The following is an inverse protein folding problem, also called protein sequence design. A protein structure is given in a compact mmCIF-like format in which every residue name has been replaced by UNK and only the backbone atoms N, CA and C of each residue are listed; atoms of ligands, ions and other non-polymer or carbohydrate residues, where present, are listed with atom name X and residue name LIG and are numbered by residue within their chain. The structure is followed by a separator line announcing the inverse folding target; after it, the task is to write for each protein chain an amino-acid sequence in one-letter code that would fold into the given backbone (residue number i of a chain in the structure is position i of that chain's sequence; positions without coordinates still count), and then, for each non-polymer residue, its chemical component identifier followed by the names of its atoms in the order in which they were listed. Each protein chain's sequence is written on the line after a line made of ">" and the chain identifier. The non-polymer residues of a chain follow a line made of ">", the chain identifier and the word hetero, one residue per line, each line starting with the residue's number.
data_IF_715936674370
#
_entry.id   IF_715936674370
#
_cell.length_a   1.000
_cell.length_b   1.000
_cell.length_c   1.000
_cell.angle_alpha   90.00
_cell.angle_beta   90.00
_cell.angle_gamma   90.00
#
_symmetry.space_group_name_H-M   'P 1'
#
loop_
_entity.id
_entity.type
_entity.pdbx_description
1 polymer ?
#
# COMPACT_ATOMS: atom_id res chain seq x y z
N UNK A 1 -17.54 -7.95 33.66
CA UNK A 1 -17.03 -7.97 32.08
C UNK A 1 -15.77 -6.98 32.28
N UNK A 2 -14.70 -7.62 32.12
CA UNK A 2 -13.56 -6.23 32.72
C UNK A 2 -13.75 -5.56 31.24
N UNK A 3 -13.20 -4.80 31.01
CA UNK A 3 -13.36 -3.22 30.13
C UNK A 3 -12.12 -3.87 28.92
N UNK A 4 -13.03 -3.65 27.69
CA UNK A 4 -11.86 -3.89 26.26
C UNK A 4 -11.13 -2.71 26.65
N UNK A 5 -9.54 -3.43 26.58
CA UNK A 5 -8.40 -2.52 26.52
C UNK A 5 -8.36 -2.36 25.30
N UNK A 6 -9.09 -0.91 25.00
CA UNK A 6 -8.89 -0.44 23.60
C UNK A 6 -7.38 -0.31 23.31
N UNK A 7 -6.94 -1.50 22.51
CA UNK A 7 -5.48 -0.62 22.46
C UNK A 7 -5.31 0.30 21.31
N UNK A 8 -5.27 1.10 22.13
CA UNK A 8 -4.88 2.73 21.16
C UNK A 8 -3.86 2.50 20.32
N UNK A 9 -3.66 1.68 19.21
CA UNK A 9 -3.01 1.67 18.26
C UNK A 9 -2.58 2.86 17.58
N UNK A 10 -1.27 3.22 18.38
CA UNK A 10 -0.74 4.62 17.74
C UNK A 10 -0.99 4.73 16.49
N UNK A 11 -1.36 5.38 15.88
CA UNK A 11 -1.73 5.76 14.48
C UNK A 11 -0.80 6.62 14.60
N UNK A 12 0.36 5.67 14.03
CA UNK A 12 1.53 7.13 13.58
C UNK A 12 0.95 7.75 12.24
N UNK A 13 0.67 8.80 12.39
CA UNK A 13 -0.20 9.55 11.33
C UNK A 13 0.77 9.46 10.25
N UNK A 14 1.04 9.33 9.10
CA UNK A 14 1.46 9.22 7.95
C UNK A 14 1.68 10.19 8.03
N UNK A 15 3.29 10.99 7.94
CA UNK A 15 4.11 12.09 8.25
C UNK A 15 3.89 12.32 6.30
N UNK A 16 3.78 13.93 6.17
CA UNK A 16 3.42 14.30 5.41
C UNK A 16 4.71 14.16 3.87
N UNK A 17 5.95 13.83 4.45
CA UNK A 17 7.10 12.66 3.72
C UNK A 17 6.44 11.53 3.46
N UNK A 18 5.91 10.53 4.72
CA UNK A 18 5.13 9.49 4.16
C UNK A 18 4.36 9.33 3.19
N UNK A 19 3.59 10.37 2.94
CA UNK A 19 2.52 10.60 1.89
C UNK A 19 2.85 10.78 1.04
N UNK A 20 4.22 11.56 0.73
CA UNK A 20 4.33 11.97 -0.52
C UNK A 20 4.50 10.33 -1.11
N UNK A 21 5.63 10.11 -0.44
CA UNK A 21 6.58 8.72 -0.63
C UNK A 21 5.46 7.70 -1.07
N UNK A 22 4.50 7.33 -0.60
CA UNK A 22 3.21 6.76 -0.89
C UNK A 22 2.71 7.00 -2.04
N UNK A 23 2.11 8.11 -2.61
CA UNK A 23 1.86 8.65 -3.54
C UNK A 23 2.63 8.31 -5.05
N UNK A 24 3.70 9.23 -4.41
CA UNK A 24 5.00 8.33 -5.79
C UNK A 24 5.36 7.16 -5.83
N UNK A 25 4.92 6.08 -4.74
CA UNK A 25 5.36 4.75 -5.50
C UNK A 25 3.61 4.02 -5.53
N UNK A 26 2.66 4.27 -5.45
CA UNK A 26 1.38 4.16 -5.87
C UNK A 26 1.64 4.38 -7.65
N UNK A 27 1.61 5.77 -7.78
CA UNK A 27 1.65 6.80 -9.04
C UNK A 27 2.65 6.21 -9.87
N UNK A 28 3.66 5.65 -9.40
CA UNK A 28 5.02 5.14 -10.39
C UNK A 28 4.49 3.59 -10.57
N UNK A 29 4.32 2.79 -9.65
CA UNK A 29 4.09 1.45 -10.38
C UNK A 29 2.84 1.55 -11.02
N UNK A 30 1.80 2.33 -11.11
CA UNK A 30 0.53 2.46 -12.23
C UNK A 30 0.73 2.95 -13.47
N UNK A 31 1.85 4.35 -13.44
CA UNK A 31 2.95 4.88 -14.35
C UNK A 31 3.87 3.59 -15.44
N UNK A 32 4.59 2.76 -14.58
CA UNK A 32 5.28 1.78 -15.18
C UNK A 32 4.40 0.66 -15.65
N UNK A 33 3.56 0.08 -15.29
CA UNK A 33 2.13 -0.98 -15.81
C UNK A 33 2.30 -0.21 -17.34
N UNK A 34 1.29 1.48 -17.29
CA UNK A 34 1.21 2.03 -18.61
C UNK A 34 1.99 2.10 -19.48
N UNK A 35 3.13 2.61 -19.33
CA UNK A 35 4.30 2.71 -19.82
C UNK A 35 5.22 1.74 -20.91
N UNK A 36 4.63 0.39 -19.93
CA UNK A 36 4.99 -0.87 -20.68
C UNK A 36 4.00 -1.13 -21.84
N UNK A 37 2.50 -1.10 -20.95
CA UNK A 37 1.48 -1.20 -22.11
C UNK A 37 1.60 -0.23 -23.38
N UNK A 38 1.38 0.51 -23.36
CA UNK A 38 1.05 1.92 -24.54
C UNK A 38 2.83 1.73 -25.06
N UNK A 39 3.84 1.52 -24.38
CA UNK A 39 5.49 1.87 -25.26
C UNK A 39 5.59 0.51 -25.30
N UNK A 40 5.63 -0.60 -25.17
CA UNK A 40 4.81 -2.44 -25.93
C UNK A 40 4.46 -2.16 -27.14
N UNK A 41 3.11 -1.77 -27.14
CA UNK A 41 2.15 -1.15 -28.17
C UNK A 41 2.69 -0.19 -29.18
N UNK A 42 3.50 0.73 -28.76
CA UNK A 42 4.05 1.37 -29.49
C UNK A 42 5.57 0.80 -30.46
N UNK A 43 6.28 -0.05 -29.54
CA UNK A 43 7.07 -0.67 -31.00
C UNK A 43 7.18 -2.21 -31.30
N UNK A 44 5.93 -2.48 -30.66
CA UNK A 44 5.21 -3.36 -31.87
C UNK A 44 4.15 -3.04 -32.89
N UNK A 45 4.14 -1.73 -33.27
CA UNK A 45 3.50 -1.03 -33.95
C UNK A 45 4.38 -0.43 -34.99
N UNK A 46 5.11 0.51 -34.76
CA UNK A 46 6.02 1.43 -35.14
C UNK A 46 7.70 1.04 -35.37
N UNK A 47 7.85 -0.31 -34.70
CA UNK A 47 9.21 -0.14 -34.14
C UNK A 47 9.96 0.30 -33.49
N UNK A 48 10.94 0.18 -33.00
CA UNK A 48 12.07 0.46 -31.95
C UNK A 48 13.38 1.26 -32.48
N UNK A 49 13.22 2.34 -33.13
CA UNK A 49 14.58 2.81 -33.68
C UNK A 49 15.51 2.97 -33.08
N UNK A 50 15.21 3.41 -31.70
CA UNK A 50 16.50 3.18 -30.76
C UNK A 50 17.05 2.03 -29.92
N UNK A 51 16.42 0.80 -30.43
CA UNK A 51 16.25 -0.12 -29.50
C UNK A 51 14.65 -0.35 -28.13
N UNK A 52 14.48 -1.64 -28.12
CA UNK A 52 12.99 -1.71 -27.86
C UNK A 52 13.82 -1.60 -26.49
N UNK A 53 13.98 -1.53 -25.45
CA UNK A 53 14.63 -1.15 -24.29
C UNK A 53 15.04 0.13 -23.87
N UNK A 54 15.83 0.81 -24.69
CA UNK A 54 15.48 2.81 -24.73
C UNK A 54 14.45 3.67 -24.49
N UNK A 55 13.40 3.05 -26.05
CA UNK A 55 12.08 3.42 -26.36
C UNK A 55 11.24 2.81 -24.77
N UNK A 56 10.98 1.93 -24.43
CA UNK A 56 10.41 1.45 -23.67
C UNK A 56 11.07 1.57 -22.02
N UNK A 57 11.83 2.09 -22.11
CA UNK A 57 12.61 2.64 -21.04
C UNK A 57 12.02 4.02 -20.66
N UNK A 58 11.86 4.87 -21.95
CA UNK A 58 11.63 6.01 -21.90
C UNK A 58 9.90 6.51 -21.70
N UNK A 59 9.38 5.44 -22.42
CA UNK A 59 7.74 5.63 -21.97
C UNK A 59 7.56 4.73 -20.48
N UNK A 60 8.40 4.12 -19.81
CA UNK A 60 8.00 3.48 -18.29
C UNK A 60 8.81 4.72 -17.94
N UNK A 61 9.74 5.51 -18.00
CA UNK A 61 10.14 6.69 -16.75
C UNK A 61 9.40 7.53 -17.03
N UNK A 62 8.82 8.40 -18.15
CA UNK A 62 7.89 9.24 -18.66
C UNK A 62 6.85 8.89 -17.66
N UNK A 63 5.78 7.92 -18.42
CA UNK A 63 4.59 7.87 -17.62
C UNK A 63 4.74 7.33 -15.67
N UNK A 64 5.83 6.79 -15.65
CA UNK A 64 5.99 6.95 -13.94
C UNK A 64 6.55 7.91 -13.74
N UNK A 65 7.38 8.71 -14.13
CA UNK A 65 8.08 9.84 -13.08
C UNK A 65 6.23 11.06 -13.37
N UNK A 66 5.44 11.47 -14.44
CA UNK A 66 4.30 12.32 -14.10
C UNK A 66 3.49 11.64 -13.43
N UNK A 67 2.93 10.21 -13.87
CA UNK A 67 1.80 9.62 -12.94
C UNK A 67 1.98 9.27 -10.90
N UNK A 68 3.74 9.48 -11.04
CA UNK A 68 4.11 9.12 -9.95
C UNK A 68 4.39 10.95 -9.09
N UNK A 69 4.67 11.37 -9.81
CA UNK A 69 4.63 13.24 -9.31
C UNK A 69 3.10 13.80 -9.13
N UNK A 70 1.87 13.55 -9.97
CA UNK A 70 0.86 13.87 -10.11
C UNK A 70 -0.02 12.95 -8.86
N UNK A 71 0.32 12.15 -8.11
CA UNK A 71 -0.34 11.64 -7.64
C UNK A 71 0.83 11.53 -6.02
N UNK A 72 1.68 11.62 -5.74
CA UNK A 72 2.79 12.68 -4.91
C UNK A 72 1.77 13.88 -4.72
N UNK A 73 2.33 14.69 -5.29
CA UNK A 73 1.32 16.31 -4.91
C UNK A 73 0.30 16.13 -4.67
N UNK A 74 -0.86 15.22 -4.87
CA UNK A 74 -2.34 14.81 -5.19
C UNK A 74 -2.68 14.42 -4.05
N UNK A 75 -1.70 13.50 -3.27
CA UNK A 75 -1.35 13.03 -1.64
C UNK A 75 -1.02 13.66 -0.47
N UNK A 76 -0.80 14.81 -1.00
CA UNK A 76 -0.61 15.98 0.03
C UNK A 76 -1.37 16.70 0.59
N UNK A 77 -2.16 16.75 -0.67
CA UNK A 77 -3.76 17.61 -0.84
C UNK A 77 -4.72 17.14 -0.42
N UNK A 78 -4.80 15.64 -0.64
CA UNK A 78 -6.27 14.75 -0.31
C UNK A 78 -5.52 13.80 1.55
N UNK A 79 -4.61 14.75 2.07
CA UNK A 79 -4.25 13.85 3.05
C UNK A 79 -5.63 13.19 4.14
N UNK A 80 -6.51 14.37 4.26
CA UNK A 80 -7.86 13.51 4.90
C UNK A 80 -8.61 12.34 4.72
N UNK A 81 -8.48 11.62 3.31
CA UNK A 81 -9.11 10.44 2.81
C UNK A 81 -7.65 9.28 2.67
N UNK A 82 -7.00 9.22 2.66
CA UNK A 82 -5.84 8.50 2.50
C UNK A 82 -5.55 7.38 3.47
N UNK A 83 -6.71 6.90 4.41
CA UNK A 83 -6.78 5.21 4.96
C UNK A 83 -6.83 4.59 4.31
N UNK A 84 -5.31 4.36 3.66
CA UNK A 84 -4.95 2.93 2.84
C UNK A 84 -4.64 2.11 4.10
N UNK A 85 -6.30 1.15 4.03
CA UNK A 85 -6.09 0.58 5.37
C UNK A 85 -4.94 -0.49 5.31
N UNK A 86 -4.32 -0.10 6.26
CA UNK A 86 -3.35 -1.32 6.60
C UNK A 86 -4.30 -2.45 6.95
N UNK A 87 -4.61 -3.17 5.86
CA UNK A 87 -4.94 -4.54 6.03
C UNK A 87 -4.04 -5.24 7.12
N UNK A 88 -4.75 -5.64 8.30
CA UNK A 88 -4.13 -5.36 9.72
C UNK A 88 -2.82 -7.05 9.38
N UNK A 89 -1.62 -6.49 9.09
CA UNK A 89 -0.90 -7.23 9.71
C UNK A 89 -0.09 -6.81 11.01
N UNK A 90 0.06 -7.77 12.07
CA UNK A 90 0.32 -7.29 13.24
C UNK A 90 1.69 -6.95 12.85
N UNK A 91 2.87 -6.15 13.49
CA UNK A 91 3.68 -5.40 13.25
C UNK A 91 4.37 -6.73 14.56
N UNK A 92 3.85 -6.93 15.51
CA UNK A 92 4.42 -7.58 16.00
C UNK A 92 3.45 -9.14 16.01
N UNK A 93 4.72 -10.23 16.71
CA UNK A 93 4.12 -11.52 16.85
C UNK A 93 3.83 -11.95 18.42
N UNK A 94 4.27 -10.62 19.73
CA UNK A 94 3.70 -10.60 20.88
C UNK A 94 2.34 -10.10 20.67
N UNK A 95 1.60 -9.30 19.40
CA UNK A 95 0.14 -8.77 19.60
C UNK A 95 -0.48 -9.73 18.59
N UNK A 96 0.29 -11.07 18.14
CA UNK A 96 -0.43 -11.82 17.72
C UNK A 96 -0.83 -12.96 18.59
N UNK A 97 0.04 -13.17 19.40
CA UNK A 97 0.01 -14.19 20.17
C UNK A 97 -0.65 -13.72 21.66
N UNK A 98 -0.49 -12.28 21.88
CA UNK A 98 -1.84 -12.14 22.97
C UNK A 98 -3.07 -12.01 22.27
N UNK A 99 -3.51 -11.67 21.03
CA UNK A 99 -4.90 -12.18 20.43
C UNK A 99 -5.02 -13.64 20.30
N UNK A 100 -4.22 -14.40 19.85
CA UNK A 100 -4.66 -15.98 20.00
C UNK A 100 -5.03 -16.22 21.32
N UNK A 101 -3.92 -15.92 22.57
CA UNK A 101 -4.36 -16.09 24.10
C UNK A 101 -5.92 -15.91 24.33
N UNK A 102 -6.09 -14.14 24.37
CA UNK A 102 -7.11 -14.02 24.53
C UNK A 102 -8.69 -14.52 23.65
N UNK A 103 -8.48 -15.27 23.05
CA UNK A 103 -9.59 -16.12 21.86
C UNK A 103 -9.04 -17.74 22.53
N UNK A 104 -8.03 -17.96 23.28
CA UNK A 104 -7.74 -19.36 23.70
C UNK A 104 -9.01 -19.38 24.99
N UNK A 105 -8.79 -17.90 25.94
CA UNK A 105 -9.29 -17.98 27.34
C UNK A 105 -10.62 -17.75 27.06
N UNK A 106 -11.21 -17.00 26.34
CA UNK A 106 -12.66 -17.24 25.65
C UNK A 106 -12.92 -18.52 25.33
N UNK A 107 -12.40 -18.90 24.35
CA UNK A 107 -13.27 -20.56 24.23
C UNK A 107 -13.25 -21.13 25.28
N UNK A 108 -11.97 -21.34 26.62
CA UNK A 108 -12.19 -21.89 27.74
C UNK A 108 -13.52 -21.76 28.30
N UNK A 109 -13.10 -20.52 28.45
CA UNK A 109 -14.35 -20.06 29.72
C UNK A 109 -16.25 -20.25 28.91
N UNK A 110 -15.76 -20.10 27.54
CA UNK A 110 -17.37 -20.93 27.15
C UNK A 110 -17.08 -22.56 27.03
N UNK A 111 -16.36 -23.31 27.24
CA UNK A 111 -16.12 -24.82 27.37
C UNK A 111 -16.84 -25.18 28.72
N UNK A 112 -16.02 -24.04 29.96
CA UNK A 112 -16.46 -24.23 31.37
C UNK A 112 -17.55 -24.07 31.79
N UNK A 113 -18.62 -22.77 30.80
CA UNK A 113 -19.92 -22.70 30.95
C UNK A 113 -21.14 -23.96 30.61
N UNK A 114 -20.36 -24.95 29.56
CA UNK A 114 -21.06 -26.13 28.68
C UNK A 114 -20.70 -27.22 29.47
N UNK A 115 -20.26 -27.32 30.35
CA UNK A 115 -19.92 -28.08 31.38
C UNK A 115 -21.28 -28.55 32.65
#
# INVERSE_FOLDING_TARGET
>A
MPPVQQVQVQYQEPTLFDKMKMGFLMGSTVGAVSGLVFGGYAILKGGAPNGVVNTLGQYILGSGAFFGMFMSVGSIIRSEDLQYSNVGRPGNLAELKARMMARHMINMENMRKNL
#
